data_IF_506503922558
#
_entry.id   IF_506503922558
#
_cell.length_a   1.000
_cell.length_b   1.000
_cell.length_c   1.000
_cell.angle_alpha   90.00
_cell.angle_beta   90.00
_cell.angle_gamma   90.00
#
_symmetry.space_group_name_H-M   'P 1'
#
loop_
_entity.id
_entity.type
_entity.pdbx_description
1 polymer ?
#
# COMPACT_ATOMS: atom_id res chain seq x y z
N UNK A 1 -23.37 -25.60 -1.59
CA UNK A 1 -22.02 -25.46 -2.13
C UNK A 1 -22.22 -23.72 -3.25
N UNK A 2 -23.07 -23.00 -2.87
CA UNK A 2 -23.65 -22.24 -4.17
C UNK A 2 -23.39 -20.76 -3.31
N UNK A 3 -22.54 -19.89 -3.60
CA UNK A 3 -22.27 -19.01 -3.01
C UNK A 3 -20.71 -18.50 -3.39
N UNK A 4 -20.13 -19.18 -4.37
CA UNK A 4 -19.01 -18.20 -5.51
C UNK A 4 -19.76 -16.71 -5.74
N UNK A 5 -19.92 -15.64 -4.55
CA UNK A 5 -19.95 -14.48 -4.70
C UNK A 5 -19.72 -13.96 -6.01
N UNK A 6 -20.40 -13.46 -7.25
CA UNK A 6 -20.07 -13.31 -8.49
C UNK A 6 -19.27 -12.34 -8.45
N UNK A 7 -17.93 -12.16 -8.15
CA UNK A 7 -17.10 -10.85 -8.90
C UNK A 7 -17.68 -9.94 -8.49
N UNK A 8 -17.94 -8.93 -8.53
CA UNK A 8 -18.64 -7.41 -8.61
C UNK A 8 -18.25 -7.08 -9.85
N UNK A 9 -19.22 -6.85 -10.67
CA UNK A 9 -18.43 -6.54 -12.19
C UNK A 9 -17.00 -5.74 -12.47
N UNK A 10 -17.08 -4.52 -11.47
CA UNK A 10 -16.22 -3.75 -11.44
C UNK A 10 -14.42 -4.34 -10.90
N UNK A 11 -14.94 -5.40 -10.12
CA UNK A 11 -13.46 -6.22 -10.00
C UNK A 11 -13.00 -7.05 -11.18
N UNK A 12 -13.66 -7.37 -11.76
CA UNK A 12 -13.76 -8.19 -13.01
C UNK A 12 -13.12 -7.51 -14.20
N UNK A 13 -14.01 -5.93 -14.18
CA UNK A 13 -13.37 -4.86 -15.18
C UNK A 13 -12.31 -4.81 -15.17
N UNK A 14 -11.84 -4.76 -13.78
CA UNK A 14 -10.37 -4.29 -13.20
C UNK A 14 -9.46 -5.13 -13.79
N UNK A 15 -9.48 -6.25 -13.50
CA UNK A 15 -8.72 -7.58 -13.64
C UNK A 15 -9.03 -7.94 -15.22
N UNK A 16 -9.50 -7.62 -16.38
CA UNK A 16 -9.75 -7.93 -17.98
C UNK A 16 -8.56 -6.84 -18.47
N UNK A 17 -8.53 -5.61 -17.66
CA UNK A 17 -8.38 -4.43 -18.16
C UNK A 17 -6.61 -4.92 -17.35
N UNK A 18 -6.48 -5.30 -16.96
CA UNK A 18 -4.76 -5.42 -16.57
C UNK A 18 -4.44 -6.93 -17.73
N UNK A 19 -5.26 -7.86 -17.74
CA UNK A 19 -4.96 -9.12 -18.58
C UNK A 19 -4.69 -8.22 -20.33
N UNK A 20 -5.52 -7.65 -20.63
CA UNK A 20 -5.91 -6.90 -21.68
C UNK A 20 -4.28 -6.03 -22.35
N UNK A 21 -3.28 -6.04 -21.37
CA UNK A 21 -2.16 -5.40 -21.71
C UNK A 21 -1.38 -6.48 -22.39
N UNK A 22 -1.24 -7.87 -22.28
CA UNK A 22 -0.65 -9.31 -23.12
C UNK A 22 -1.23 -9.20 -24.55
N UNK A 23 -2.35 -8.63 -24.67
CA UNK A 23 -2.59 -8.50 -26.20
C UNK A 23 -1.73 -7.51 -26.86
N UNK A 24 -1.54 -6.67 -26.34
CA UNK A 24 -0.65 -5.75 -26.89
C UNK A 24 0.77 -6.12 -27.26
N UNK A 25 1.18 -6.42 -29.07
CA UNK A 25 2.01 -6.88 -29.65
C UNK A 25 3.53 -6.49 -29.45
N UNK A 26 3.20 -5.13 -30.03
CA UNK A 26 4.03 -4.09 -30.44
C UNK A 26 4.68 -4.05 -28.71
N UNK A 27 5.90 -4.37 -28.59
CA UNK A 27 6.56 -3.77 -27.23
C UNK A 27 7.03 -2.94 -26.72
N UNK A 28 7.27 -1.96 -27.32
CA UNK A 28 7.20 -0.49 -27.46
C UNK A 28 5.79 -0.13 -26.84
N UNK A 29 4.97 -0.42 -27.62
CA UNK A 29 3.68 0.19 -26.87
C UNK A 29 3.45 -0.56 -25.83
N UNK A 30 3.36 -1.98 -25.62
CA UNK A 30 3.10 -2.24 -24.31
C UNK A 30 3.92 -1.58 -22.84
N UNK A 31 5.10 -1.63 -23.24
CA UNK A 31 5.94 -1.22 -21.77
C UNK A 31 5.93 0.34 -21.63
N UNK A 32 5.28 1.14 -22.60
CA UNK A 32 4.91 2.68 -22.67
C UNK A 32 3.41 2.87 -21.97
N UNK A 33 2.27 1.85 -22.14
CA UNK A 33 0.85 1.73 -21.57
C UNK A 33 1.27 0.75 -20.34
N UNK A 34 1.88 0.37 -19.97
CA UNK A 34 2.18 -0.55 -18.76
C UNK A 34 2.67 0.45 -17.49
N UNK A 35 3.97 0.98 -18.33
CA UNK A 35 4.52 1.85 -17.22
C UNK A 35 3.25 2.96 -17.04
N UNK A 36 2.37 3.67 -17.68
CA UNK A 36 1.85 4.57 -17.43
C UNK A 36 0.78 4.21 -16.70
N UNK A 37 0.25 2.55 -16.96
CA UNK A 37 -0.47 2.05 -16.28
C UNK A 37 -0.36 2.12 -14.32
N UNK A 38 0.97 1.81 -14.28
CA UNK A 38 1.98 1.65 -13.12
C UNK A 38 1.97 2.56 -12.45
N UNK A 39 1.92 3.45 -12.89
CA UNK A 39 2.22 5.63 -12.76
C UNK A 39 0.92 6.13 -12.10
N UNK A 40 -0.45 5.32 -12.65
CA UNK A 40 -1.70 6.06 -12.58
C UNK A 40 -2.55 5.13 -10.76
N UNK A 41 -1.72 3.55 -11.08
CA UNK A 41 -2.27 2.56 -10.35
C UNK A 41 -1.88 3.45 -9.05
N UNK A 42 -0.87 3.70 -8.36
CA UNK A 42 -0.32 4.36 -6.95
C UNK A 42 -1.52 5.27 -6.69
N UNK A 43 -1.94 6.14 -7.43
CA UNK A 43 -3.02 7.22 -7.18
C UNK A 43 -4.59 6.54 -6.80
N UNK A 44 -4.79 5.32 -7.65
CA UNK A 44 -6.01 4.75 -7.51
C UNK A 44 -6.09 3.55 -6.40
N UNK A 45 -4.83 3.02 -6.01
CA UNK A 45 -5.16 2.44 -5.29
C UNK A 45 -5.01 3.05 -3.45
N UNK A 46 -4.34 4.24 -3.74
CA UNK A 46 -4.80 4.96 -2.31
C UNK A 46 -6.05 5.46 -2.25
N UNK A 47 -6.89 5.42 -3.38
CA UNK A 47 -8.11 5.54 -3.16
C UNK A 47 -9.00 4.43 -2.82
N UNK A 48 -8.75 3.19 -3.49
CA UNK A 48 -9.34 2.32 -2.96
C UNK A 48 -9.18 1.54 -1.52
N UNK A 49 -7.46 2.07 -0.82
CA UNK A 49 -7.40 2.14 0.76
C UNK A 49 -8.53 2.93 1.54
N UNK A 50 -8.83 4.38 1.05
CA UNK A 50 -9.29 5.15 1.69
C UNK A 50 -10.75 4.42 1.73
N UNK A 51 -11.43 4.29 0.65
CA UNK A 51 -12.52 3.77 0.41
C UNK A 51 -12.92 2.62 1.72
N UNK A 52 -12.18 2.09 1.90
CA UNK A 52 -12.07 0.77 2.68
C UNK A 52 -12.05 1.13 4.07
N UNK A 53 -11.32 2.73 3.98
CA UNK A 53 -11.32 2.63 5.72
C UNK A 53 -12.66 3.01 5.99
N UNK A 54 -13.23 3.69 4.74
CA UNK A 54 -14.92 4.60 5.16
C UNK A 54 -15.48 3.19 5.61
N UNK A 55 -15.72 2.54 4.25
CA UNK A 55 -16.48 1.32 4.95
C UNK A 55 -16.63 0.94 5.83
N UNK A 56 -14.84 0.11 6.34
CA UNK A 56 -14.54 -0.54 8.06
C UNK A 56 -15.38 0.53 8.96
N UNK A 57 -15.05 1.65 9.18
CA UNK A 57 -15.58 2.98 10.05
C UNK A 57 -17.42 2.92 9.79
N UNK A 58 -17.62 2.66 8.48
CA UNK A 58 -19.02 2.65 8.60
C UNK A 58 -19.76 1.91 8.93
N UNK A 59 -19.26 0.77 9.06
CA UNK A 59 -19.42 -0.49 9.60
C UNK A 59 -19.61 -0.90 11.01
N UNK A 60 -18.16 -0.67 11.64
CA UNK A 60 -18.08 -0.10 13.05
C UNK A 60 -19.51 0.16 14.04
N UNK A 61 -20.05 1.23 13.24
CA UNK A 61 -21.27 1.96 13.85
C UNK A 61 -22.28 0.85 14.74
N UNK A 62 -22.62 -0.31 13.71
CA UNK A 62 -23.58 -1.03 14.20
C UNK A 62 -22.61 -2.37 14.72
N UNK A 63 -21.35 -2.73 14.42
CA UNK A 63 -20.55 -3.75 14.00
C UNK A 63 -19.28 -3.66 14.93
N UNK A 64 -19.25 -5.10 15.55
CA UNK A 64 -17.86 -5.13 16.64
C UNK A 64 -16.60 -5.29 15.77
N UNK A 65 -15.25 -5.14 16.27
CA UNK A 65 -14.03 -5.36 15.02
C UNK A 65 -14.21 -6.68 14.53
N UNK A 66 -14.70 -8.07 15.48
CA UNK A 66 -14.20 -9.17 15.18
C UNK A 66 -15.32 -9.34 13.57
N UNK A 67 -16.44 -8.96 13.87
CA UNK A 67 -17.67 -8.90 12.76
C UNK A 67 -16.97 -8.49 11.59
N UNK A 68 -17.06 -7.01 11.32
CA UNK A 68 -16.09 -6.63 10.34
C UNK A 68 -14.80 -7.00 9.83
N UNK A 69 -14.02 -7.62 10.56
CA UNK A 69 -13.20 -8.46 10.32
C UNK A 69 -13.64 -9.98 9.71
N UNK A 70 -14.53 -10.48 10.06
CA UNK A 70 -14.99 -11.66 9.74
C UNK A 70 -15.59 -11.11 8.36
N UNK A 71 -16.37 -10.11 8.09
CA UNK A 71 -16.65 -9.61 6.79
C UNK A 71 -15.71 -9.48 5.86
N UNK A 72 -14.65 -8.65 5.97
CA UNK A 72 -13.51 -8.10 5.05
C UNK A 72 -12.05 -9.36 4.82
N UNK A 73 -12.45 -10.53 5.89
CA UNK A 73 -12.07 -11.62 5.10
C UNK A 73 -10.45 -11.48 6.02
N UNK A 74 -10.42 -10.84 7.21
CA UNK A 74 -9.12 -10.39 8.02
C UNK A 74 -9.57 -10.64 9.33
N UNK A 75 -8.66 -10.50 10.42
CA UNK A 75 -8.81 -10.32 11.82
C UNK A 75 -9.38 -9.19 11.93
N UNK A 76 -10.40 -9.27 13.05
CA UNK A 76 -10.03 -7.76 13.98
C UNK A 76 -10.06 -6.41 14.54
N UNK A 77 -8.20 -7.12 14.64
CA UNK A 77 -7.25 -6.39 14.75
C UNK A 77 -6.94 -5.23 14.27
N UNK A 78 -6.78 -5.96 13.07
CA UNK A 78 -6.52 -5.97 11.45
C UNK A 78 -7.96 -4.66 10.75
N UNK A 79 -8.85 -4.88 11.14
CA UNK A 79 -9.98 -4.21 10.73
C UNK A 79 -9.86 -2.98 11.19
N UNK A 80 -9.39 -2.87 13.14
CA UNK A 80 -9.84 -1.87 14.01
C UNK A 80 -8.24 -0.88 13.07
N UNK A 81 -7.18 -1.52 12.82
CA UNK A 81 -5.99 -0.68 12.27
C UNK A 81 -6.27 0.14 10.99
N UNK A 82 -7.54 -0.77 10.22
CA UNK A 82 -7.82 0.05 9.26
C UNK A 82 -8.92 1.28 9.26
N UNK A 83 -9.48 0.49 10.21
CA UNK A 83 -10.79 1.93 10.59
C UNK A 83 -10.12 3.49 11.19
N UNK A 84 -8.84 2.99 11.88
CA UNK A 84 -8.09 3.97 12.53
C UNK A 84 -7.03 4.90 11.41
N UNK A 85 -7.26 4.58 10.46
CA UNK A 85 -6.53 5.19 9.42
C UNK A 85 -4.90 4.48 9.63
N UNK A 86 -4.66 3.98 10.28
CA UNK A 86 -3.38 3.21 10.09
C UNK A 86 -2.76 2.64 9.31
N UNK A 87 -2.50 3.03 8.06
CA UNK A 87 -1.61 2.31 6.98
C UNK A 87 -0.59 2.83 7.00
N UNK A 88 0.60 1.78 6.59
CA UNK A 88 1.58 2.22 6.28
C UNK A 88 2.51 2.79 6.02
N UNK A 89 1.68 3.80 5.03
CA UNK A 89 1.97 5.01 4.50
C UNK A 89 2.17 6.40 5.58
N UNK A 90 1.12 5.93 6.85
CA UNK A 90 0.98 7.16 8.00
C UNK A 90 2.06 6.30 8.93
N UNK A 91 2.56 5.74 8.99
CA UNK A 91 3.42 5.04 9.68
C UNK A 91 5.00 5.91 9.41
N UNK A 92 5.21 5.63 7.95
CA UNK A 92 6.49 7.15 6.84
C UNK A 92 5.85 8.13 7.47
N UNK A 93 5.06 8.57 7.81
CA UNK A 93 4.81 10.43 7.90
C UNK A 93 5.31 10.46 9.85
N UNK A 94 4.45 9.38 10.41
CA UNK A 94 4.89 9.56 11.87
C UNK A 94 6.07 9.29 12.70
N UNK A 95 7.04 8.34 11.51
CA UNK A 95 8.21 8.11 11.98
C UNK A 95 8.79 8.98 11.01
N UNK A 96 9.01 9.74 10.52
CA UNK A 96 9.76 10.96 9.99
C UNK A 96 10.12 11.95 11.78
N UNK A 97 10.62 11.52 11.96
CA UNK A 97 11.57 12.31 13.44
C UNK A 97 12.55 13.54 12.85
N UNK A 98 12.40 14.44 13.44
CA UNK A 98 12.81 16.18 13.34
C UNK A 98 14.39 15.37 12.99
N UNK A 99 14.69 15.40 11.77
CA UNK A 99 15.92 15.31 11.44
C UNK A 99 16.78 16.52 11.16
N UNK A 100 16.21 17.76 11.94
CA UNK A 100 16.83 19.31 12.06
C UNK A 100 17.59 19.68 13.34
N UNK A 101 17.13 18.57 14.17
CA UNK A 101 18.57 18.82 15.23
C UNK A 101 20.01 17.86 15.54
N UNK A 102 20.80 18.40 14.94
CA UNK A 102 22.25 18.02 15.20
C UNK A 102 22.58 16.44 14.65
N UNK A 103 23.51 16.85 13.42
CA UNK A 103 23.93 15.86 12.98
C UNK A 103 25.54 15.61 13.54
N UNK A 104 25.31 14.64 14.49
CA UNK A 104 27.28 14.60 14.95
C UNK A 104 28.16 13.79 13.74
N UNK A 105 29.12 14.70 13.78
CA UNK A 105 29.90 14.33 12.46
C UNK A 105 30.22 13.29 12.41
N UNK A 106 30.33 12.05 12.21
CA UNK A 106 31.06 10.71 11.84
C UNK A 106 32.46 11.35 11.60
N UNK A 107 33.04 10.70 12.59
CA UNK A 107 34.60 11.16 12.53
C UNK A 107 35.52 10.24 11.57
N UNK A 108 35.86 10.99 10.74
CA UNK A 108 36.94 10.16 9.62
C UNK A 108 38.07 9.76 10.76
N UNK A 109 38.38 7.96 10.79
CA UNK A 109 39.37 7.51 11.16
C UNK A 109 40.56 8.04 10.57
N UNK A 110 41.28 8.80 10.76
CA UNK A 110 42.37 9.10 11.32
C UNK A 110 43.14 7.54 10.27
N UNK A 111 43.90 7.12 9.54
CA UNK A 111 45.04 6.59 9.28
C UNK A 111 46.04 6.56 10.58
N UNK A 112 46.41 6.20 11.92
CA UNK A 112 47.49 5.65 12.30
C UNK A 112 48.53 5.08 11.22
N UNK A 113 48.98 5.86 10.53
CA UNK A 113 50.33 5.11 10.24
C UNK A 113 51.39 5.28 11.09
N UNK A 114 51.69 4.52 11.86
CA UNK A 114 52.73 4.23 12.88
C UNK A 114 53.93 4.29 12.29
N UNK A 115 55.52 5.04 12.67
CA UNK A 115 57.03 4.92 11.88
C UNK A 115 57.13 4.15 12.05
N UNK A 116 58.62 3.70 11.33
CA UNK A 116 60.18 2.56 11.45
C UNK A 116 59.81 1.52 11.22
N UNK A 117 59.86 0.69 9.91
CA UNK A 117 60.88 -0.22 9.58
C UNK A 117 61.64 -0.12 8.17
#
# INVERSE_FOLDING_TARGET
>A
MEDEAKQSEEVRRLVLAIEAFKDIEDIEVRVREVGKALSEMNGYTAVLRDLRAQDVQTMKQGKTWADVGRIFGISGARAQQIGSGVSGAQRRKKDEPDKERGRPGRPRKKKTEDPDA
#
